data_IF_379911435558
#
_entry.id   IF_379911435558
#
_cell.length_a   1.000
_cell.length_b   1.000
_cell.length_c   1.000
_cell.angle_alpha   90.00
_cell.angle_beta   90.00
_cell.angle_gamma   90.00
#
_symmetry.space_group_name_H-M   'P 1'
#
loop_
_entity.id
_entity.type
_entity.pdbx_description
1 polymer ?
#
# COMPACT_ATOMS: atom_id res chain seq x y z
N UNK A 1 -22.61 -8.09 -17.23
CA UNK A 1 -23.57 -7.51 -16.50
C UNK A 1 -23.14 -7.10 -14.92
N UNK A 2 -21.63 -7.51 -14.66
CA UNK A 2 -21.61 -7.29 -13.05
C UNK A 2 -20.41 -5.68 -12.93
N UNK A 3 -20.49 -4.92 -14.24
CA UNK A 3 -19.58 -4.13 -13.60
C UNK A 3 -20.34 -2.36 -13.66
N UNK A 4 -21.58 -2.58 -13.82
CA UNK A 4 -22.54 -1.09 -13.66
C UNK A 4 -23.46 -1.51 -12.53
N UNK A 5 -23.56 -2.39 -12.00
CA UNK A 5 -24.35 -2.49 -10.50
C UNK A 5 -23.46 -1.88 -9.31
N UNK A 6 -21.62 -2.36 -9.55
CA UNK A 6 -20.72 -2.05 -8.93
C UNK A 6 -20.70 -0.39 -8.32
N UNK A 7 -20.65 -0.08 -9.96
CA UNK A 7 -20.02 1.71 -10.19
C UNK A 7 -21.50 2.39 -9.04
N UNK A 8 -22.30 2.09 -8.95
CA UNK A 8 -23.59 2.99 -8.87
C UNK A 8 -23.55 2.53 -7.19
N UNK A 9 -23.63 1.09 -6.30
CA UNK A 9 -23.32 1.03 -5.24
C UNK A 9 -22.31 1.88 -4.66
N UNK A 10 -21.02 1.78 -5.12
CA UNK A 10 -19.52 2.63 -5.04
C UNK A 10 -19.66 4.12 -5.02
N UNK A 11 -20.94 4.54 -5.81
CA UNK A 11 -21.29 5.92 -5.58
C UNK A 11 -22.21 6.05 -4.36
N UNK A 12 -22.69 5.26 -3.89
CA UNK A 12 -23.61 5.50 -2.96
C UNK A 12 -22.71 5.31 -1.42
N UNK A 13 -22.08 4.87 -1.36
CA UNK A 13 -21.55 4.55 -0.52
C UNK A 13 -20.26 5.42 0.13
N UNK A 14 -20.16 6.36 -1.03
CA UNK A 14 -19.47 8.00 -0.86
C UNK A 14 -19.52 9.02 -0.18
N UNK A 15 -21.19 9.30 -0.15
CA UNK A 15 -21.62 10.40 0.41
C UNK A 15 -22.69 10.27 1.58
N UNK A 16 -23.12 8.58 2.19
CA UNK A 16 -23.54 8.50 3.37
C UNK A 16 -23.00 6.64 3.68
N UNK A 17 -21.58 7.37 3.91
CA UNK A 17 -21.37 5.89 5.53
C UNK A 17 -22.10 6.62 6.25
N UNK A 18 -23.28 5.82 6.63
CA UNK A 18 -24.08 6.07 8.37
C UNK A 18 -22.80 6.07 9.11
N UNK A 19 -22.75 6.90 10.17
CA UNK A 19 -21.69 6.59 11.44
C UNK A 19 -21.97 4.75 11.80
N UNK A 20 -23.14 4.14 11.46
CA UNK A 20 -23.61 2.54 11.88
C UNK A 20 -22.73 1.64 10.92
N UNK A 21 -22.25 2.30 9.85
CA UNK A 21 -21.44 0.97 8.88
C UNK A 21 -20.23 0.98 8.96
N UNK A 22 -19.30 2.34 10.12
CA UNK A 22 -18.45 2.25 10.34
C UNK A 22 -18.09 1.14 11.90
N UNK A 23 -19.21 0.42 12.19
CA UNK A 23 -19.29 -0.54 13.54
C UNK A 23 -18.95 -1.98 12.95
N UNK A 24 -18.60 -2.15 11.55
CA UNK A 24 -18.36 -3.60 10.79
C UNK A 24 -17.09 -3.05 10.72
N UNK A 25 -15.59 -3.87 11.25
CA UNK A 25 -14.46 -3.89 10.80
C UNK A 25 -13.79 -4.14 9.39
N UNK A 26 -14.54 -5.32 9.21
CA UNK A 26 -14.25 -5.70 7.95
C UNK A 26 -14.53 -4.63 6.48
N UNK A 27 -15.57 -4.21 6.78
CA UNK A 27 -16.13 -3.24 6.08
C UNK A 27 -15.19 -1.67 5.79
N UNK A 28 -15.07 -1.69 7.02
CA UNK A 28 -13.89 -0.59 7.06
C UNK A 28 -12.70 -0.64 6.75
N UNK A 29 -12.07 -1.79 6.95
CA UNK A 29 -10.75 -2.14 6.52
C UNK A 29 -10.92 -2.01 4.38
N UNK A 30 -12.21 -3.02 4.38
CA UNK A 30 -12.20 -2.63 2.45
C UNK A 30 -12.44 -1.59 1.82
N UNK A 31 -12.86 -0.66 2.66
CA UNK A 31 -13.06 1.20 2.36
C UNK A 31 -11.81 1.65 2.99
N UNK A 32 -11.04 1.08 3.62
CA UNK A 32 -9.30 1.67 3.56
C UNK A 32 -8.85 1.72 2.64
N UNK A 33 -8.87 0.01 2.18
CA UNK A 33 -7.60 -0.27 0.50
C UNK A 33 -8.64 0.17 -0.32
N UNK A 34 -9.57 0.33 -0.78
CA UNK A 34 -10.09 0.73 -2.07
C UNK A 34 -10.03 2.33 -1.91
N UNK A 35 -10.11 3.21 -0.85
CA UNK A 35 -9.59 4.27 -0.81
C UNK A 35 -8.39 4.50 -0.88
N UNK A 36 -7.11 3.76 -0.44
CA UNK A 36 -5.91 3.54 -1.22
C UNK A 36 -5.82 3.48 -2.61
N UNK A 37 -5.98 2.51 -2.89
CA UNK A 37 -6.00 2.03 -4.11
C UNK A 37 -6.50 3.55 -5.54
N UNK A 38 -7.72 4.27 -4.80
CA UNK A 38 -8.10 5.02 -5.86
C UNK A 38 -7.09 6.86 -5.29
N UNK A 39 -6.24 6.37 -4.44
CA UNK A 39 -5.41 7.59 -4.05
C UNK A 39 -6.57 8.81 -3.36
N UNK A 40 -7.49 8.28 -2.55
CA UNK A 40 -8.29 9.13 -1.72
C UNK A 40 -7.63 9.27 -0.05
N UNK A 41 -6.79 10.41 -0.49
CA UNK A 41 -5.91 11.05 1.11
C UNK A 41 -6.57 11.45 2.29
N UNK A 42 -8.39 12.29 1.83
CA UNK A 42 -9.06 12.57 2.81
C UNK A 42 -9.81 11.41 3.11
N UNK A 43 -10.34 10.51 2.70
CA UNK A 43 -11.07 9.03 3.10
C UNK A 43 -10.01 8.24 4.13
N UNK A 44 -8.56 8.20 3.57
CA UNK A 44 -7.75 7.51 4.40
C UNK A 44 -6.83 8.60 5.67
N UNK A 45 -7.43 9.66 5.44
CA UNK A 45 -7.12 10.17 7.25
C UNK A 45 -7.99 9.87 7.97
N UNK A 46 -9.55 9.71 7.42
CA UNK A 46 -10.42 9.54 8.77
C UNK A 46 -10.46 8.02 8.97
N UNK A 47 -10.39 7.37 8.55
CA UNK A 47 -10.73 5.75 8.32
C UNK A 47 -9.56 5.35 8.92
N UNK A 48 -7.84 5.81 9.09
CA UNK A 48 -6.98 5.84 9.72
C UNK A 48 -6.85 6.03 11.22
N UNK A 49 -7.83 7.00 11.42
CA UNK A 49 -7.91 7.49 13.02
C UNK A 49 -8.02 6.39 14.32
N UNK A 50 -8.65 5.19 13.69
CA UNK A 50 -9.40 4.10 14.40
C UNK A 50 -8.87 2.88 14.00
N UNK A 51 -8.08 2.58 12.66
CA UNK A 51 -7.56 1.79 12.70
C UNK A 51 -5.46 1.71 12.61
N UNK A 52 -5.08 0.49 12.89
CA UNK A 52 -3.97 0.61 13.05
C UNK A 52 -2.92 0.79 11.68
N UNK A 53 -2.26 1.66 11.50
CA UNK A 53 -1.88 1.44 10.19
C UNK A 53 -1.01 0.67 9.89
N UNK A 54 -0.66 -0.07 10.50
CA UNK A 54 0.60 -1.59 10.20
C UNK A 54 -0.84 -2.63 9.56
N UNK A 55 -2.24 -2.71 10.00
CA UNK A 55 -3.13 -3.91 10.22
C UNK A 55 -3.43 -3.98 8.52
N UNK A 56 -2.96 -5.57 8.16
CA UNK A 56 -2.94 -6.08 6.85
C UNK A 56 -4.37 -6.77 6.37
N UNK A 57 -4.93 -6.47 5.19
CA UNK A 57 -5.66 -6.89 4.41
C UNK A 57 -5.94 -7.78 4.60
N UNK A 58 -7.25 -8.65 3.97
CA UNK A 58 -7.62 -10.23 4.12
C UNK A 58 -6.19 -10.95 2.96
N UNK A 59 -5.37 -9.82 2.28
CA UNK A 59 -4.43 -10.39 1.63
C UNK A 59 -3.34 -10.60 2.22
N UNK A 60 -2.69 -10.01 3.20
CA UNK A 60 -1.29 -9.69 3.66
C UNK A 60 -1.03 -8.39 3.45
N UNK A 61 -1.68 -7.65 2.51
CA UNK A 61 -0.62 -5.99 2.44
C UNK A 61 -0.99 -5.42 3.48
N UNK A 62 -0.38 -4.39 3.65
CA UNK A 62 -0.61 -3.29 4.27
C UNK A 62 -0.78 -2.19 3.82
N UNK A 63 -1.39 -1.05 4.22
CA UNK A 63 -1.50 0.31 3.66
C UNK A 63 -0.46 0.44 3.21
N UNK A 64 1.15 0.78 3.60
CA UNK A 64 1.73 1.25 2.84
C UNK A 64 2.18 0.28 1.75
N UNK A 65 2.69 -1.25 1.38
CA UNK A 65 2.35 -1.74 0.61
C UNK A 65 1.67 -0.77 -0.92
N UNK A 66 0.40 -1.09 -0.66
CA UNK A 66 -0.93 -0.70 -1.51
C UNK A 66 -0.34 0.34 -2.12
N UNK A 67 0.00 1.79 -1.38
CA UNK A 67 0.35 2.79 -1.05
C UNK A 67 1.27 2.61 -2.25
N UNK A 68 2.62 2.48 -2.36
CA UNK A 68 3.70 1.79 -2.84
C UNK A 68 3.39 1.42 -4.46
N UNK A 69 2.63 0.37 -4.18
CA UNK A 69 2.12 -0.41 -5.67
C UNK A 69 1.27 0.61 -6.31
N UNK A 70 0.57 1.63 -6.26
CA UNK A 70 -0.79 2.46 -6.41
C UNK A 70 0.40 3.60 -7.14
N UNK A 71 1.58 3.62 -6.58
CA UNK A 71 2.44 5.11 -6.94
C UNK A 71 2.00 6.37 -6.25
N UNK A 72 1.27 6.14 -4.98
CA UNK A 72 0.62 7.36 -4.12
C UNK A 72 1.66 7.95 -3.57
N UNK A 73 2.34 8.93 -3.70
CA UNK A 73 2.97 9.84 -2.98
C UNK A 73 2.50 10.47 -2.10
N UNK A 74 1.99 11.06 -1.74
CA UNK A 74 0.90 11.55 -1.11
C UNK A 74 0.58 10.90 0.49
N UNK A 75 0.55 9.56 0.09
CA UNK A 75 -0.50 8.48 0.86
C UNK A 75 0.74 8.10 1.39
N UNK A 76 1.87 8.04 0.90
CA UNK A 76 3.39 7.12 1.46
C UNK A 76 4.44 7.93 2.45
N UNK A 77 3.63 9.30 2.14
CA UNK A 77 4.42 10.00 3.32
C UNK A 77 3.89 9.91 4.01
N UNK A 78 2.44 10.26 4.23
CA UNK A 78 1.65 10.37 5.39
C UNK A 78 1.10 8.80 5.99
N UNK A 79 1.36 8.12 5.39
CA UNK A 79 1.18 6.63 5.95
C UNK A 79 2.87 6.68 6.90
N UNK A 80 3.59 7.58 6.87
CA UNK A 80 5.24 7.42 7.36
C UNK A 80 4.81 8.41 8.60
N UNK A 81 4.38 9.52 8.39
CA UNK A 81 3.84 10.23 9.57
C UNK A 81 2.97 9.88 11.04
N UNK A 82 1.97 8.60 10.45
CA UNK A 82 1.43 7.70 11.28
C UNK A 82 2.37 6.51 11.81
N UNK A 83 3.42 6.26 11.34
CA UNK A 83 4.29 5.17 11.57
C UNK A 83 4.23 4.10 11.20
N UNK A 84 3.67 4.36 9.73
CA UNK A 84 4.17 2.82 9.04
C UNK A 84 4.90 2.32 8.92
N UNK A 85 5.48 1.04 9.71
CA UNK A 85 6.82 0.21 9.05
C UNK A 85 7.07 -0.12 7.79
N UNK A 86 8.97 0.48 6.92
CA UNK A 86 8.48 0.22 6.43
C UNK A 86 9.39 -1.14 5.58
N UNK A 87 9.12 -2.12 6.49
CA UNK A 87 9.67 -3.51 6.69
C UNK A 87 8.82 -4.53 6.71
N UNK A 88 7.53 -4.43 6.53
CA UNK A 88 6.67 -5.66 6.80
C UNK A 88 6.01 -6.01 5.64
N UNK A 89 5.97 -7.13 5.69
CA UNK A 89 6.32 -8.17 4.00
C UNK A 89 4.52 -8.29 4.05
N UNK A 90 4.61 -9.32 2.75
CA UNK A 90 3.02 -9.22 2.41
C UNK A 90 3.12 -11.34 2.74
N UNK A 91 2.00 -11.68 1.74
CA UNK A 91 2.09 -13.21 2.57
C UNK A 91 3.11 -13.94 1.58
N UNK A 92 4.01 -13.41 0.57
CA UNK A 92 4.98 -13.83 -0.06
C UNK A 92 6.73 -12.99 0.54
N UNK A 93 6.35 -12.81 1.21
CA UNK A 93 7.97 -12.35 2.34
C UNK A 93 8.32 -10.63 1.15
N UNK A 94 7.43 -10.45 -0.03
CA UNK A 94 7.77 -8.93 -0.39
C UNK A 94 7.52 -7.87 0.42
N UNK A 95 8.32 -6.90 0.54
CA UNK A 95 8.04 -5.74 1.35
C UNK A 95 7.55 -4.48 0.35
N UNK A 96 7.60 -3.62 1.20
CA UNK A 96 7.37 -2.41 0.16
C UNK A 96 8.67 -1.77 -1.16
N UNK A 97 9.44 -2.17 -0.34
CA UNK A 97 10.64 -2.00 -1.57
C UNK A 97 10.85 -2.57 -2.41
N UNK A 98 10.67 -4.03 -2.23
CA UNK A 98 10.47 -4.60 -3.47
C UNK A 98 9.44 -4.30 -4.39
N UNK A 99 8.20 -3.95 -4.09
CA UNK A 99 7.53 -3.92 -4.80
C UNK A 99 8.19 -2.30 -5.66
N UNK A 100 8.24 -1.41 -4.87
CA UNK A 100 9.14 -0.42 -5.78
C UNK A 100 10.25 -0.80 -6.68
N UNK A 101 11.21 -1.60 -6.48
CA UNK A 101 12.25 -2.19 -7.19
C UNK A 101 11.17 -2.81 -8.71
N UNK A 102 10.51 -3.79 -8.56
CA UNK A 102 9.66 -4.18 -9.52
C UNK A 102 8.94 -3.49 -10.47
N UNK A 103 7.81 -2.46 -9.83
CA UNK A 103 7.08 -1.58 -10.76
C UNK A 103 8.25 -0.25 -11.42
N UNK A 104 9.82 -0.48 -11.23
CA UNK A 104 10.40 0.62 -11.50
C UNK A 104 9.79 2.28 -11.14
N UNK A 105 10.02 2.17 -9.18
CA UNK A 105 9.83 3.45 -8.84
C UNK A 105 10.86 4.12 -8.04
N UNK A 106 11.78 5.08 -8.93
CA UNK A 106 12.90 5.74 -7.94
C UNK A 106 12.77 6.54 -6.88
N UNK A 107 11.72 7.00 -6.89
CA UNK A 107 11.35 7.82 -5.99
C UNK A 107 10.50 7.74 -4.28
N UNK A 108 9.92 6.47 -4.59
CA UNK A 108 9.51 5.79 -3.51
C UNK A 108 10.69 4.53 -3.26
N UNK A 109 12.16 3.74 -4.14
CA UNK A 109 12.85 3.46 -3.42
C UNK A 109 13.52 4.50 -2.72
N UNK A 110 13.69 5.37 -3.04
CA UNK A 110 14.37 6.75 -2.29
C UNK A 110 13.90 7.07 -0.86
N UNK A 111 12.42 7.68 -0.72
CA UNK A 111 11.99 7.34 0.17
C UNK A 111 11.29 6.41 1.56
N UNK A 112 11.64 5.30 0.65
CA UNK A 112 11.72 4.05 2.05
C UNK A 112 13.07 3.92 2.30
N UNK A 113 13.72 3.78 2.02
CA UNK A 113 15.37 3.67 1.81
C UNK A 113 15.43 5.04 3.06
N UNK A 114 15.36 6.20 3.15
CA UNK A 114 15.14 7.14 4.11
C UNK A 114 14.60 6.96 5.38
N UNK A 115 13.20 6.22 5.51
CA UNK A 115 12.88 5.72 6.40
C UNK A 115 13.05 4.03 6.99
N UNK A 116 14.15 3.77 6.46
CA UNK A 116 14.81 2.75 7.20
C UNK A 116 14.52 1.21 6.36
N UNK A 117 13.89 1.20 5.39
CA UNK A 117 13.59 -0.05 4.45
C UNK A 117 14.76 -0.89 4.22
N UNK A 118 14.92 -2.15 4.60
CA UNK A 118 15.85 -3.47 4.52
C UNK A 118 16.16 -3.16 2.72
N UNK A 119 17.40 -2.95 2.45
CA UNK A 119 17.85 -3.11 0.99
C UNK A 119 17.66 -4.60 0.89
N UNK A 120 18.14 -5.26 1.67
CA UNK A 120 18.45 -6.89 1.48
C UNK A 120 17.54 -7.56 2.43
N UNK A 121 16.59 -6.89 2.43
CA UNK A 121 15.25 -7.95 2.47
C UNK A 121 15.31 -9.04 1.52
N UNK A 122 14.92 -10.43 2.22
CA UNK A 122 14.68 -11.30 1.29
C UNK A 122 12.95 -11.62 1.64
N UNK A 123 12.73 -12.13 0.44
CA UNK A 123 11.24 -13.04 0.08
C UNK A 123 11.46 -14.22 0.19
N UNK A 124 10.18 -14.79 0.34
CA UNK A 124 10.47 -16.51 0.74
C UNK A 124 11.11 -17.19 -0.42
N UNK A 125 11.54 -16.58 -1.49
CA UNK A 125 12.71 -17.22 -1.87
C UNK A 125 13.56 -16.81 -2.53
N UNK A 126 14.10 -16.27 -1.33
CA UNK A 126 15.44 -15.78 -1.10
C UNK A 126 15.83 -14.63 -2.25
N UNK A 127 15.19 -13.55 -2.99
CA UNK A 127 15.37 -12.79 -3.71
C UNK A 127 14.80 -11.76 -2.83
N UNK A 128 16.16 -10.49 -3.14
CA UNK A 128 16.37 -9.13 -2.94
C UNK A 128 15.11 -8.71 -3.98
N UNK A 129 15.11 -6.90 -3.46
CA UNK A 129 14.29 -5.72 -4.30
C UNK A 129 15.26 -5.48 -5.34
N UNK A 130 16.53 -5.52 -5.50
CA UNK A 130 18.01 -5.56 -6.43
C UNK A 130 17.51 -6.85 -7.64
N UNK A 131 17.41 -8.10 -6.84
CA UNK A 131 17.42 -9.32 -7.65
C UNK A 131 16.37 -8.96 -9.08
N UNK A 132 14.98 -8.23 -8.08
CA UNK A 132 13.67 -8.23 -8.47
C UNK A 132 13.74 -6.96 -10.12
N UNK A 133 14.40 -5.82 -9.29
CA UNK A 133 14.60 -5.17 -10.72
C UNK A 133 15.46 -5.24 -11.45
N UNK A 134 16.54 -5.97 -11.24
CA UNK A 134 17.20 -6.82 -12.32
C UNK A 134 16.76 -7.91 -12.96
N UNK A 135 16.11 -8.69 -12.60
CA UNK A 135 15.37 -9.40 -13.44
C UNK A 135 14.17 -8.56 -14.04
N UNK A 136 13.64 -7.79 -13.93
CA UNK A 136 12.44 -7.15 -15.08
C UNK A 136 13.27 -5.98 -15.77
N UNK A 137 14.39 -5.63 -15.53
CA UNK A 137 15.37 -4.88 -16.27
C UNK A 137 15.22 -3.26 -16.01
N UNK A 138 14.20 -3.60 -14.36
CA UNK A 138 14.41 -1.92 -14.19
C UNK A 138 15.26 -0.87 -13.83
N UNK A 139 16.47 -0.64 -14.77
CA UNK A 139 17.74 0.01 -13.82
C UNK A 139 18.16 1.14 -13.39
N UNK A 140 16.82 1.71 -13.83
CA UNK A 140 16.82 3.15 -12.56
C UNK A 140 16.58 2.58 -11.12
N UNK A 141 15.95 2.06 -10.83
CA UNK A 141 15.23 1.40 -9.04
C UNK A 141 16.63 0.76 -8.88
N UNK A 142 17.17 -0.55 -10.15
CA UNK A 142 18.41 -1.35 -9.86
C UNK A 142 19.78 -0.26 -9.19
N UNK A 143 19.99 0.57 -9.83
CA UNK A 143 21.03 1.72 -9.67
C UNK A 143 20.81 2.44 -8.48
N UNK A 144 19.41 2.18 -7.47
CA UNK A 144 19.45 3.30 -6.48
C UNK A 144 19.71 1.92 -5.28
N UNK A 145 19.12 0.69 -5.27
CA UNK A 145 19.35 -0.72 -4.45
C UNK A 145 20.96 -1.16 -4.02
#
# INVERSE_FOLDING_TARGET
>A
MYKAWNRILLSIILISTPSSALSNPKLVTQLLYKSIEIGDLEKVKVLLNDIDVNSQDSSGYTPLYKAVFYNHLDLVKYLFELGAKPNLDDVEGLTPLHVAAIEDLPHMIEILREKGANLEAKDDYGYTPLHLAADQGNYDSADLL
#
